data_IF_434199047523
#
_entry.id   IF_434199047523
#
_cell.length_a   1.000
_cell.length_b   1.000
_cell.length_c   1.000
_cell.angle_alpha   90.00
_cell.angle_beta   90.00
_cell.angle_gamma   90.00
#
_symmetry.space_group_name_H-M   'P 1'
#
loop_
_entity.id
_entity.type
_entity.pdbx_description
1 polymer ?
#
# COMPACT_ATOMS: atom_id res chain seq x y z
N UNK A 1 47.66 -64.52 -9.09
CA UNK A 1 47.06 -63.07 -8.80
C UNK A 1 45.99 -62.35 -9.64
N UNK A 2 44.96 -62.56 -8.74
CA UNK A 2 43.77 -61.58 -10.09
C UNK A 2 43.71 -60.76 -9.82
N UNK A 3 43.75 -59.05 -10.47
CA UNK A 3 43.68 -58.03 -9.65
C UNK A 3 42.03 -57.67 -10.17
N UNK A 4 40.89 -57.52 -9.24
CA UNK A 4 39.69 -56.90 -9.49
C UNK A 4 39.88 -55.18 -9.18
N UNK A 5 39.32 -54.81 -10.57
CA UNK A 5 39.01 -53.05 -10.12
C UNK A 5 37.96 -52.81 -9.25
N UNK A 6 38.24 -52.22 -8.43
CA UNK A 6 36.63 -51.53 -7.78
C UNK A 6 36.46 -50.52 -8.66
N UNK A 7 35.56 -50.41 -8.94
CA UNK A 7 34.56 -49.32 -9.49
C UNK A 7 34.02 -47.74 -8.41
N UNK A 8 34.81 -46.91 -8.34
CA UNK A 8 34.34 -45.90 -7.51
C UNK A 8 33.00 -45.16 -7.61
N UNK A 9 31.91 -45.49 -7.56
CA UNK A 9 30.29 -44.81 -7.90
C UNK A 9 30.94 -43.50 -7.15
N UNK A 10 30.63 -42.59 -8.05
CA UNK A 10 31.11 -41.17 -7.18
C UNK A 10 29.15 -40.47 -7.87
N UNK A 11 28.46 -40.36 -6.53
CA UNK A 11 27.36 -40.17 -6.74
C UNK A 11 27.17 -38.47 -6.89
N UNK A 12 26.95 -37.64 -7.94
CA UNK A 12 27.10 -36.48 -8.08
C UNK A 12 25.46 -35.73 -7.64
N UNK A 13 25.05 -35.44 -6.21
CA UNK A 13 23.90 -35.20 -5.82
C UNK A 13 24.12 -33.24 -5.90
N UNK A 14 23.50 -32.92 -6.86
CA UNK A 14 23.16 -31.69 -7.18
C UNK A 14 22.54 -30.52 -6.58
N UNK A 15 22.59 -29.68 -5.45
CA UNK A 15 21.91 -28.84 -4.46
C UNK A 15 21.15 -27.96 -5.76
N UNK A 16 20.15 -28.02 -6.07
CA UNK A 16 19.50 -27.17 -6.71
C UNK A 16 19.26 -25.48 -5.91
N UNK A 17 20.18 -24.96 -4.87
CA UNK A 17 19.84 -23.81 -4.82
C UNK A 17 19.02 -22.56 -5.20
N UNK A 18 17.38 -22.67 -4.92
CA UNK A 18 16.71 -22.01 -5.27
C UNK A 18 17.26 -20.40 -4.77
N UNK A 19 17.74 -19.57 -5.71
CA UNK A 19 18.23 -17.88 -5.41
C UNK A 19 16.70 -17.09 -5.80
N UNK A 20 16.29 -17.32 -4.34
CA UNK A 20 14.92 -16.25 -4.79
C UNK A 20 15.31 -14.22 -4.70
N UNK A 21 15.74 -13.71 -5.90
CA UNK A 21 15.99 -12.63 -6.29
C UNK A 21 15.15 -11.61 -5.20
N UNK A 22 15.08 -10.47 -4.85
CA UNK A 22 14.10 -10.03 -4.10
C UNK A 22 13.07 -9.46 -5.29
N UNK A 23 11.85 -10.15 -5.07
CA UNK A 23 10.47 -9.27 -5.73
C UNK A 23 10.70 -8.21 -6.06
N UNK A 24 10.62 -7.49 -7.08
CA UNK A 24 10.77 -6.18 -7.77
C UNK A 24 9.29 -5.82 -7.14
N UNK A 25 8.68 -4.96 -7.16
CA UNK A 25 7.38 -4.41 -7.40
C UNK A 25 6.63 -4.68 -8.67
N UNK A 26 5.45 -5.32 -8.37
CA UNK A 26 4.44 -6.45 -9.80
C UNK A 26 3.18 -5.67 -9.55
N UNK A 27 3.37 -4.18 -10.03
CA UNK A 27 2.05 -3.04 -10.49
C UNK A 27 1.82 -4.08 -11.54
N UNK A 28 2.16 -4.43 -12.33
CA UNK A 28 1.33 -5.40 -13.28
C UNK A 28 0.00 -6.07 -13.08
N UNK A 29 0.10 -6.89 -11.75
CA UNK A 29 -0.96 -7.44 -11.63
C UNK A 29 -1.87 -6.76 -10.87
N UNK A 30 -1.65 -5.74 -10.18
CA UNK A 30 -2.55 -4.87 -9.76
C UNK A 30 -3.25 -3.63 -10.58
N UNK A 31 -4.46 -3.26 -10.26
CA UNK A 31 -5.31 -1.98 -10.74
C UNK A 31 -4.38 -1.21 -11.50
N UNK A 32 -4.57 -0.39 -12.59
CA UNK A 32 -3.60 0.66 -12.93
C UNK A 32 -4.55 1.65 -12.60
N UNK A 33 -3.96 2.75 -13.03
CA UNK A 33 -4.82 4.26 -12.58
C UNK A 33 -5.89 4.58 -13.18
N UNK A 34 -6.26 3.81 -14.21
CA UNK A 34 -7.90 3.97 -14.97
C UNK A 34 -8.94 3.21 -14.16
N UNK A 35 -8.54 2.56 -13.72
CA UNK A 35 -8.95 1.30 -13.36
C UNK A 35 -9.59 1.72 -11.76
N UNK A 36 -8.02 2.43 -10.89
CA UNK A 36 -8.64 2.83 -9.62
C UNK A 36 -9.44 4.09 -9.43
N UNK A 37 -9.01 4.87 -10.35
CA UNK A 37 -9.90 6.20 -10.98
C UNK A 37 -11.95 5.54 -11.16
N UNK A 38 -12.04 4.88 -12.33
CA UNK A 38 -12.95 4.72 -11.92
C UNK A 38 -14.25 3.90 -10.86
N UNK A 39 -13.05 3.12 -10.51
CA UNK A 39 -13.79 2.35 -9.29
C UNK A 39 -13.87 3.34 -8.07
N UNK A 40 -13.01 4.65 -7.85
CA UNK A 40 -12.85 5.56 -6.99
C UNK A 40 -14.03 6.40 -7.06
N UNK A 41 -14.23 6.90 -8.44
CA UNK A 41 -15.18 7.46 -8.47
C UNK A 41 -17.35 6.78 -8.82
N UNK A 42 -16.83 5.64 -8.66
CA UNK A 42 -18.47 4.93 -8.47
C UNK A 42 -18.72 4.74 -7.38
N UNK A 43 -17.48 4.87 -6.10
CA UNK A 43 -17.53 4.52 -4.47
C UNK A 43 -18.15 5.60 -3.83
N UNK A 44 -18.03 6.83 -4.50
CA UNK A 44 -18.30 7.96 -3.72
C UNK A 44 -19.74 8.37 -3.87
N UNK A 45 -20.34 7.47 -5.27
CA UNK A 45 -21.68 8.18 -5.50
C UNK A 45 -22.00 6.34 -5.90
N UNK A 46 -22.74 5.85 -4.76
CA UNK A 46 -23.25 4.70 -4.98
C UNK A 46 -24.97 4.48 -5.70
N UNK A 47 -25.27 3.65 -6.13
CA UNK A 47 -26.63 3.51 -6.93
C UNK A 47 -28.02 3.68 -5.26
N UNK A 48 -27.34 3.71 -4.70
CA UNK A 48 -28.45 3.92 -3.26
C UNK A 48 -28.16 5.44 -2.77
N UNK A 49 -27.32 6.12 -2.74
CA UNK A 49 -27.46 7.37 -2.34
C UNK A 49 -26.00 8.12 -2.33
N UNK A 50 -25.82 8.99 -1.36
CA UNK A 50 -24.41 9.63 -1.20
C UNK A 50 -23.12 8.67 -0.50
N UNK A 51 -21.91 9.39 -0.37
CA UNK A 51 -21.27 8.63 -0.06
C UNK A 51 -21.25 7.83 1.42
N UNK A 52 -21.67 8.55 2.29
CA UNK A 52 -22.35 8.30 3.55
C UNK A 52 -21.75 9.19 4.55
N UNK A 53 -20.90 10.36 4.11
CA UNK A 53 -20.55 11.29 4.88
C UNK A 53 -20.79 12.92 4.40
N UNK A 54 -19.51 13.27 4.33
CA UNK A 54 -19.51 14.93 3.89
C UNK A 54 -19.69 14.68 2.11
N UNK A 55 -19.58 14.01 1.74
CA UNK A 55 -19.93 14.19 0.15
C UNK A 55 -18.90 14.51 -0.90
N UNK A 56 -17.69 14.33 -0.18
CA UNK A 56 -16.36 15.57 -0.65
C UNK A 56 -16.01 14.46 -1.87
N UNK A 57 -14.69 14.72 -2.78
CA UNK A 57 -14.43 14.03 -3.77
C UNK A 57 -13.10 13.40 -3.15
N UNK A 58 -12.61 12.51 -3.37
CA UNK A 58 -11.36 11.93 -2.44
C UNK A 58 -10.09 11.24 -3.19
N UNK A 59 -9.13 10.84 -3.12
CA UNK A 59 -7.81 10.51 -3.07
C UNK A 59 -8.01 8.91 -3.04
N UNK A 60 -7.54 8.26 -3.71
CA UNK A 60 -7.42 7.04 -3.62
C UNK A 60 -6.04 6.22 -4.58
N UNK A 61 -5.02 5.34 -3.57
CA UNK A 61 -3.74 5.04 -4.01
C UNK A 61 -3.91 3.13 -3.46
N UNK A 62 -3.24 2.75 -4.32
CA UNK A 62 -2.82 1.48 -4.79
C UNK A 62 -1.48 0.79 -4.29
N UNK A 63 -1.16 0.07 -3.68
CA UNK A 63 0.23 -0.12 -3.24
C UNK A 63 0.41 -1.90 -3.41
N UNK A 64 1.41 -2.08 -4.28
CA UNK A 64 2.18 -3.59 -3.86
C UNK A 64 1.99 -4.08 -2.55
N UNK A 65 2.25 -5.48 -2.90
CA UNK A 65 2.73 -6.37 -1.41
C UNK A 65 4.22 -5.55 -0.68
N UNK A 66 4.94 -5.00 -1.22
CA UNK A 66 6.31 -4.61 -0.85
C UNK A 66 6.11 -3.11 -0.60
N UNK A 67 4.63 -2.98 -0.64
CA UNK A 67 5.06 -0.92 -0.45
C UNK A 67 5.01 -0.30 -1.56
N UNK A 68 4.98 -0.60 -2.49
CA UNK A 68 5.60 0.27 -3.92
C UNK A 68 4.22 0.90 -4.18
N UNK A 69 4.21 2.11 -4.41
CA UNK A 69 2.89 2.84 -5.15
C UNK A 69 2.67 2.58 -6.39
N UNK A 70 1.87 1.83 -7.00
CA UNK A 70 1.52 1.61 -8.42
C UNK A 70 0.59 2.72 -8.62
N UNK A 71 -0.21 3.05 -8.22
CA UNK A 71 -0.90 3.89 -8.57
C UNK A 71 -2.09 4.72 -7.73
N UNK A 72 -2.33 6.30 -8.14
CA UNK A 72 -2.49 7.11 -7.28
C UNK A 72 -3.89 7.61 -7.78
N UNK A 73 -4.99 8.04 -7.41
CA UNK A 73 -5.98 8.63 -8.09
C UNK A 73 -7.05 9.60 -7.32
N UNK A 74 -7.76 10.60 -7.93
CA UNK A 74 -8.63 11.20 -7.45
C UNK A 74 -9.96 11.17 -8.34
N UNK A 75 -11.02 11.34 -7.35
CA UNK A 75 -12.37 11.18 -8.34
C UNK A 75 -12.91 12.40 -8.81
N UNK A 76 -12.56 13.84 -8.12
CA UNK A 76 -13.24 15.18 -9.03
C UNK A 76 -12.16 15.27 -10.00
N UNK A 77 -12.34 16.49 -11.03
CA UNK A 77 -12.20 16.99 -12.25
C UNK A 77 -11.07 17.39 -12.19
N UNK A 78 -10.10 17.98 -11.22
CA UNK A 78 -9.03 18.66 -10.96
C UNK A 78 -8.42 17.87 -10.07
N UNK A 79 -7.10 17.95 -9.07
CA UNK A 79 -6.51 17.07 -7.97
C UNK A 79 -6.58 18.01 -7.28
N UNK A 80 -7.29 19.32 -7.34
CA UNK A 80 -7.79 20.33 -6.12
C UNK A 80 -9.22 20.66 -5.70
N UNK A 81 -10.10 19.65 -6.34
CA UNK A 81 -11.49 19.57 -6.00
C UNK A 81 -11.58 18.25 -5.01
N UNK A 82 -10.26 17.92 -4.27
CA UNK A 82 -10.77 17.10 -3.10
C UNK A 82 -9.25 17.84 -2.32
N UNK A 83 -10.02 17.18 -0.72
CA UNK A 83 -8.54 18.03 0.33
C UNK A 83 -7.03 17.49 0.03
N UNK A 84 -6.21 18.23 -0.41
CA UNK A 84 -5.00 18.18 -0.73
C UNK A 84 -4.06 17.44 0.11
N UNK A 85 -4.63 17.11 1.26
CA UNK A 85 -3.57 16.66 2.34
C UNK A 85 -4.31 14.91 2.44
N UNK A 86 -4.97 14.81 1.64
CA UNK A 86 -6.07 13.47 1.55
C UNK A 86 -4.89 13.11 0.68
N UNK A 87 -4.33 13.00 0.17
CA UNK A 87 -2.99 12.36 -1.11
C UNK A 87 -2.45 11.38 -0.34
N UNK A 88 -1.54 11.88 0.13
CA UNK A 88 -0.42 11.34 1.13
C UNK A 88 -0.96 10.75 2.29
N UNK A 89 -2.11 11.00 2.91
CA UNK A 89 -3.07 10.02 3.71
C UNK A 89 -3.82 8.85 3.15
N UNK A 90 -4.41 8.57 1.90
CA UNK A 90 -5.02 7.90 1.13
C UNK A 90 -3.51 6.84 0.81
N UNK A 91 -2.16 7.22 0.84
CA UNK A 91 -1.28 6.72 0.34
C UNK A 91 -0.75 5.47 2.11
N UNK A 92 -0.57 6.26 2.90
CA UNK A 92 -0.32 5.65 4.29
C UNK A 92 -1.51 4.94 4.22
N UNK A 93 -2.80 4.98 4.41
CA UNK A 93 -3.68 3.96 4.79
C UNK A 93 -3.59 2.84 3.61
N UNK A 94 -3.02 2.89 2.37
CA UNK A 94 -2.83 1.79 1.55
C UNK A 94 -1.69 1.25 2.12
N UNK A 95 -0.25 1.51 2.66
CA UNK A 95 1.46 0.88 3.26
C UNK A 95 0.38 0.67 4.33
N UNK A 96 -0.48 1.30 5.48
CA UNK A 96 -0.82 0.30 6.52
C UNK A 96 -1.47 -0.61 6.87
N UNK A 97 -2.38 -0.71 5.64
CA UNK A 97 -3.25 -2.22 5.40
C UNK A 97 -2.27 -3.45 4.54
N UNK A 98 -1.12 -2.70 4.00
CA UNK A 98 -0.81 -3.43 3.73
C UNK A 98 0.67 -4.38 4.58
N UNK A 99 1.24 -3.18 5.26
CA UNK A 99 1.49 -3.54 6.36
C UNK A 99 1.55 -4.76 7.50
N UNK A 100 -0.06 -4.57 8.11
CA UNK A 100 0.14 -5.01 9.41
C UNK A 100 -0.86 -5.90 8.88
N UNK A 101 -1.23 -6.25 7.52
CA UNK A 101 -2.34 -7.55 6.98
C UNK A 101 -1.31 -8.86 6.93
N UNK A 102 -1.54 -10.21 7.17
CA UNK A 102 -1.12 -11.46 6.66
C UNK A 102 -2.60 -12.39 5.73
N UNK A 103 -1.42 -12.88 5.03
CA UNK A 103 -2.14 -13.78 3.79
C UNK A 103 -2.25 -15.56 4.89
N UNK A 104 -3.39 -16.05 3.76
CA UNK A 104 -3.41 -17.43 5.00
C UNK A 104 -2.12 -18.19 4.61
N UNK A 105 -2.07 -19.50 5.63
CA UNK A 105 -1.13 -19.94 5.79
C UNK A 105 0.86 -18.98 6.33
N UNK A 106 0.24 -17.57 6.63
CA UNK A 106 1.73 -16.84 6.99
C UNK A 106 2.28 -16.73 8.05
N UNK A 107 1.37 -17.28 9.05
CA UNK A 107 1.51 -17.31 10.56
C UNK A 107 2.01 -18.47 11.15
N UNK A 108 2.57 -18.65 11.96
CA UNK A 108 3.67 -19.85 12.38
C UNK A 108 2.38 -20.68 13.69
N UNK A 109 2.72 -22.21 13.15
CA UNK A 109 2.26 -22.91 14.11
C UNK A 109 1.71 -22.17 15.21
N UNK A 110 0.77 -22.81 15.91
CA UNK A 110 0.31 -22.49 17.27
C UNK A 110 -0.46 -20.39 17.59
N UNK A 111 -0.07 -20.09 16.17
CA UNK A 111 -0.49 -18.33 16.22
C UNK A 111 -2.24 -18.40 16.38
N UNK A 112 -2.46 -17.30 17.35
CA UNK A 112 -3.69 -16.64 17.17
C UNK A 112 -4.79 -16.42 16.05
N UNK A 113 -3.84 -16.58 15.08
CA UNK A 113 -4.42 -16.16 13.58
C UNK A 113 -3.95 -17.34 12.88
N UNK A 114 -4.61 -18.88 12.87
CA UNK A 114 -4.01 -19.43 12.09
C UNK A 114 -3.96 -19.67 10.33
N UNK A 115 -5.18 -18.67 10.05
CA UNK A 115 -5.53 -18.46 8.52
C UNK A 115 -5.05 -17.13 8.40
N UNK A 116 -4.66 -16.63 8.85
CA UNK A 116 -3.67 -14.87 8.39
C UNK A 116 -4.83 -13.89 9.35
N UNK A 117 -4.62 -12.62 8.98
CA UNK A 117 -4.81 -11.70 9.40
C UNK A 117 -5.38 -10.33 8.19
N UNK A 118 -6.51 -10.47 8.09
CA UNK A 118 -7.07 -9.28 7.37
C UNK A 118 -7.55 -7.73 8.06
N UNK A 119 -6.66 -7.20 8.43
CA UNK A 119 -6.85 -5.54 9.57
C UNK A 119 -7.11 -5.01 7.87
N UNK A 120 -8.00 -4.16 8.29
CA UNK A 120 -8.49 -2.20 7.92
C UNK A 120 -7.73 -1.62 9.03
N UNK A 121 -7.28 -0.43 8.23
CA UNK A 121 -6.43 0.52 8.85
C UNK A 121 -7.58 1.12 10.10
N UNK A 122 -9.11 0.60 10.03
CA UNK A 122 -10.03 1.30 11.20
C UNK A 122 -9.92 0.36 12.81
N UNK A 123 -9.45 -0.96 12.21
CA UNK A 123 -8.83 -1.87 13.34
C UNK A 123 -8.25 -1.45 14.18
N UNK A 124 -7.00 -0.64 14.04
CA UNK A 124 -6.16 0.08 15.30
C UNK A 124 -6.48 0.92 15.80
N UNK A 125 -7.51 1.61 15.25
CA UNK A 125 -7.81 2.44 16.31
C UNK A 125 -7.61 2.65 17.62
N UNK A 126 -8.26 1.39 18.14
CA UNK A 126 -8.50 1.20 19.93
C UNK A 126 -7.36 0.47 20.63
N UNK A 127 -6.55 0.25 19.33
CA UNK A 127 -5.11 -0.54 19.92
C UNK A 127 -4.21 0.61 20.56
N UNK A 128 -4.01 1.76 19.88
CA UNK A 128 -3.71 2.94 19.27
C UNK A 128 -3.26 4.56 20.27
N UNK A 129 -5.16 3.88 21.45
CA UNK A 129 -5.25 5.28 22.18
C UNK A 129 -4.47 4.92 23.17
N UNK A 130 -3.65 6.34 23.80
CA UNK A 130 -3.12 6.03 25.45
C UNK A 130 -3.95 4.94 26.43
N UNK A 131 -2.91 4.67 26.73
CA UNK A 131 -2.86 2.91 27.37
C UNK A 131 -3.01 1.84 26.60
N UNK A 132 -2.99 1.73 25.60
CA UNK A 132 -3.52 0.65 24.71
C UNK A 132 -1.85 -0.36 23.95
N UNK A 133 -1.53 -1.25 23.73
CA UNK A 133 -0.57 -1.91 23.34
C UNK A 133 -0.04 -1.09 22.48
N UNK A 134 -0.51 -0.89 21.53
CA UNK A 134 -0.02 -0.10 20.17
C UNK A 134 0.07 1.15 20.35
N UNK A 135 0.32 2.08 21.30
CA UNK A 135 0.13 3.59 21.57
C UNK A 135 1.57 4.08 21.19
N UNK A 136 1.28 5.26 20.00
CA UNK A 136 2.23 5.75 18.82
C UNK A 136 2.68 4.87 17.51
N UNK A 137 1.72 3.50 17.27
CA UNK A 137 2.25 2.80 16.17
C UNK A 137 2.16 4.09 14.80
N UNK A 138 1.51 5.07 14.89
CA UNK A 138 1.44 6.29 13.79
C UNK A 138 2.46 6.48 13.54
N UNK A 139 3.90 6.69 14.77
CA UNK A 139 4.63 7.52 14.55
C UNK A 139 6.14 6.63 14.64
N UNK A 140 5.85 4.95 14.41
CA UNK A 140 6.79 4.43 14.43
C UNK A 140 7.44 4.36 12.87
N UNK A 141 6.75 4.29 11.96
CA UNK A 141 6.95 4.36 10.28
C UNK A 141 6.78 5.69 10.15
N UNK A 142 7.70 6.69 9.91
CA UNK A 142 7.64 8.01 9.03
C UNK A 142 6.77 8.11 7.22
N UNK A 143 6.23 9.10 7.04
CA UNK A 143 6.65 9.28 5.57
C UNK A 143 7.71 9.60 4.70
N UNK A 144 8.22 9.03 3.85
CA UNK A 144 8.76 9.67 3.18
C UNK A 144 8.65 10.87 2.14
N UNK A 145 9.04 12.43 2.75
CA UNK A 145 8.80 13.76 2.11
C UNK A 145 9.49 13.61 0.82
N UNK A 146 10.28 13.42 0.36
CA UNK A 146 10.65 13.18 -0.48
C UNK A 146 10.08 12.88 -1.92
N UNK A 147 9.81 11.33 -1.50
CA UNK A 147 8.69 10.56 -2.52
C UNK A 147 7.61 10.57 -2.12
N UNK A 148 6.99 11.51 -1.25
CA UNK A 148 5.50 11.88 -0.88
C UNK A 148 5.24 13.26 -1.81
N UNK A 149 6.16 14.18 -1.92
CA UNK A 149 6.36 15.58 -2.29
C UNK A 149 6.85 15.39 -3.74
N UNK A 150 7.80 14.33 -4.19
CA UNK A 150 9.01 14.39 -5.71
C UNK A 150 9.68 15.48 -5.17
N UNK A 151 10.11 16.49 -4.15
CA UNK A 151 10.81 17.15 -3.97
C UNK A 151 12.39 16.82 -4.04
N UNK A 152 13.54 17.22 -4.96
CA UNK A 152 14.27 16.94 -5.49
C UNK A 152 15.53 17.91 -5.24
N UNK A 153 16.62 17.41 -3.54
CA UNK A 153 17.74 18.16 -3.66
C UNK A 153 18.68 18.03 -4.52
N UNK A 154 18.52 19.26 -5.22
CA UNK A 154 19.64 19.91 -6.17
C UNK A 154 20.89 19.30 -5.92
N UNK A 155 21.58 18.52 -5.04
CA UNK A 155 22.59 18.33 -4.40
C UNK A 155 22.87 16.86 -3.78
N UNK A 156 23.82 16.20 -3.76
CA UNK A 156 24.21 15.12 -2.95
C UNK A 156 24.61 15.27 -1.82
N UNK A 157 23.47 15.61 -0.95
CA UNK A 157 24.41 16.06 0.40
C UNK A 157 23.13 16.28 1.57
N UNK A 158 23.68 16.19 2.69
CA UNK A 158 22.42 16.55 3.88
C UNK A 158 22.89 18.22 3.86
N UNK A 159 22.61 19.60 3.52
CA UNK A 159 22.62 20.76 4.11
C UNK A 159 21.61 21.26 4.99
N UNK A 160 21.28 21.58 6.21
CA UNK A 160 20.57 22.25 7.21
C UNK A 160 19.52 23.12 6.53
N UNK A 161 20.23 23.87 5.25
CA UNK A 161 19.15 24.94 4.73
C UNK A 161 18.34 25.15 3.26
N UNK A 162 18.45 24.11 3.12
CA UNK A 162 17.83 23.78 1.65
C UNK A 162 16.48 23.03 2.13
N UNK A 163 15.63 23.69 2.84
CA UNK A 163 14.01 22.98 2.81
C UNK A 163 13.34 22.97 1.56
N UNK A 164 13.81 21.59 0.78
CA UNK A 164 13.19 21.40 -0.34
C UNK A 164 12.77 22.60 -1.64
N UNK A 165 13.78 23.13 -2.06
CA UNK A 165 12.91 23.51 -3.48
C UNK A 165 12.25 23.16 -4.32
N UNK A 166 10.88 23.24 -4.79
CA UNK A 166 9.94 22.58 -5.24
C UNK A 166 10.05 22.67 -7.00
N UNK A 167 10.79 20.89 -6.76
CA UNK A 167 10.80 21.46 -8.64
C UNK A 167 9.19 20.38 -9.61
N UNK A 168 8.36 20.62 -8.16
CA UNK A 168 7.36 19.27 -8.63
C UNK A 168 5.88 20.48 -9.44
N UNK A 169 6.02 19.74 -10.03
CA UNK A 169 4.71 19.67 -11.48
C UNK A 169 3.38 19.65 -10.53
N UNK A 170 2.89 20.33 -9.83
CA UNK A 170 1.98 19.48 -8.77
C UNK A 170 0.39 19.05 -9.87
N UNK A 171 0.75 19.07 -11.09
CA UNK A 171 0.26 18.65 -11.96
C UNK A 171 0.32 17.33 -12.30
N UNK A 172 0.91 16.80 -11.97
CA UNK A 172 1.32 15.52 -12.25
C UNK A 172 0.66 14.83 -10.86
N UNK A 173 0.61 15.17 -9.82
CA UNK A 173 -0.26 14.42 -8.41
C UNK A 173 -1.83 13.57 -8.91
N UNK A 174 -1.74 12.32 -9.18
CA UNK A 174 -2.88 11.69 -9.56
C UNK A 174 -2.75 11.25 -10.83
N UNK A 175 -1.57 11.73 -11.18
CA UNK A 175 -1.16 11.08 -13.36
C UNK A 175 -0.36 10.05 -12.93
N UNK A 176 0.34 9.48 -13.87
CA UNK A 176 0.52 8.50 -14.17
C UNK A 176 1.89 8.70 -13.75
N UNK A 177 2.73 10.07 -14.07
CA UNK A 177 3.91 10.41 -13.19
C UNK A 177 3.80 11.50 -11.72
N UNK A 178 2.79 10.78 -10.99
CA UNK A 178 2.47 11.21 -9.85
C UNK A 178 4.17 10.67 -9.35
N UNK A 179 4.56 11.38 -8.16
CA UNK A 179 5.88 11.53 -7.74
C UNK A 179 6.24 10.21 -6.61
N UNK A 180 5.21 9.58 -5.74
CA UNK A 180 4.68 8.28 -5.40
C UNK A 180 4.84 6.90 -5.83
N UNK A 181 4.43 7.08 -7.23
CA UNK A 181 4.29 6.07 -8.09
C UNK A 181 6.01 5.35 -8.59
N UNK A 182 5.68 4.48 -8.21
CA UNK A 182 6.96 3.20 -8.31
C UNK A 182 7.92 3.49 -7.54
N UNK A 183 7.61 4.26 -6.31
CA UNK A 183 8.56 4.50 -4.78
C UNK A 183 7.17 4.26 -3.67
N UNK A 184 8.28 3.54 -2.21
CA UNK A 184 7.62 3.77 -1.24
C UNK A 184 7.89 4.40 -0.22
N UNK A 185 6.50 5.10 -0.23
CA UNK A 185 5.96 6.41 0.65
C UNK A 185 5.94 5.99 2.38
N UNK A 186 5.65 4.91 2.45
CA UNK A 186 5.44 4.45 4.06
C UNK A 186 4.63 5.17 4.92
N UNK A 187 4.95 5.34 5.74
CA UNK A 187 4.16 6.02 6.47
C UNK A 187 2.76 4.78 6.97
N UNK A 188 2.40 5.54 8.09
CA UNK A 188 1.04 4.46 9.07
C UNK A 188 0.11 5.53 9.20
N UNK A 189 -1.11 5.01 8.90
CA UNK A 189 -2.38 5.65 8.85
C UNK A 189 -3.25 5.09 10.32
N UNK A 190 -3.61 5.27 11.24
CA UNK A 190 -4.28 4.47 12.19
C UNK A 190 -5.93 4.83 12.74
N UNK A 191 -6.51 5.39 11.02
CA UNK A 191 -7.96 5.81 11.20
C UNK A 191 -8.02 5.18 9.97
N UNK A 192 -9.73 4.89 9.97
CA UNK A 192 -10.43 3.54 8.74
C UNK A 192 -10.10 4.59 7.33
N UNK A 193 -9.71 3.79 6.29
CA UNK A 193 -9.72 3.68 4.82
C UNK A 193 -9.05 2.90 4.13
N UNK A 194 -8.11 2.57 4.83
CA UNK A 194 -7.21 1.38 3.98
C UNK A 194 -7.75 -0.14 4.23
N UNK A 195 -7.59 -1.18 2.98
CA UNK A 195 -7.94 -2.31 3.11
C UNK A 195 -6.78 -3.03 2.11
N UNK A 196 -5.91 -4.66 2.62
CA UNK A 196 -5.33 -5.06 1.94
C UNK A 196 -6.28 -5.80 0.85
N UNK A 197 -5.58 -5.87 -0.40
CA UNK A 197 -5.79 -6.53 -1.45
C UNK A 197 -5.79 -8.27 -1.02
N UNK A 198 -6.24 -9.49 -2.02
CA UNK A 198 -6.40 -10.25 -1.55
C UNK A 198 -6.43 -11.04 -3.30
N UNK A 199 -5.50 -12.06 -3.69
CA UNK A 199 -6.11 -13.01 -4.46
C UNK A 199 -5.38 -14.66 -3.93
N UNK A 200 -7.06 -15.26 -4.04
CA UNK A 200 -6.64 -16.89 -3.85
C UNK A 200 -6.08 -17.07 -1.90
N UNK A 201 -6.17 -16.05 -0.96
CA UNK A 201 -6.34 -15.58 0.36
C UNK A 201 -4.45 -15.01 0.22
N UNK A 202 -3.71 -14.89 -0.31
CA UNK A 202 -2.84 -14.42 -0.76
C UNK A 202 -2.62 -12.96 -0.78
N UNK A 203 -1.61 -12.16 -0.08
CA UNK A 203 -1.84 -11.02 0.06
C UNK A 203 -1.20 -9.92 -0.95
N UNK A 204 -1.64 -9.30 -1.92
CA UNK A 204 -0.86 -9.15 -3.09
C UNK A 204 -0.85 -7.58 -3.01
N UNK A 205 -1.05 -6.67 -2.25
CA UNK A 205 -1.04 -5.10 -1.82
C UNK A 205 -2.40 -4.93 -0.92
N UNK A 206 -2.48 -3.15 -1.17
CA UNK A 206 -3.80 -2.82 -0.26
C UNK A 206 -4.37 -1.20 -1.32
N UNK A 207 -5.05 -1.34 -0.90
CA UNK A 207 -6.05 0.26 -1.42
C UNK A 207 -6.04 0.88 0.05
N UNK A 208 -5.83 2.42 -0.59
CA UNK A 208 -6.11 3.34 0.31
C UNK A 208 -6.63 4.28 -0.19
N UNK A 209 -8.00 5.00 0.82
CA UNK A 209 -9.04 5.96 0.62
C UNK A 209 -9.25 7.30 1.58
N UNK A 210 -8.84 8.15 1.06
CA UNK A 210 -8.82 9.41 1.89
C UNK A 210 -9.41 10.63 1.15
N UNK A 211 -10.69 11.55 1.94
CA UNK A 211 -11.11 12.61 1.35
C UNK A 211 -12.14 13.00 2.44
N UNK A 212 -12.82 12.51 3.13
CA UNK A 212 -14.25 12.34 4.10
C UNK A 212 -13.97 12.05 5.41
N UNK A 213 -14.66 11.54 6.32
CA UNK A 213 -14.90 11.36 7.57
C UNK A 213 -13.74 9.75 7.64
N UNK A 214 -13.62 9.43 8.52
CA UNK A 214 -12.90 8.20 8.46
C UNK A 214 -13.80 6.97 8.58
N UNK A 215 -14.95 7.16 8.76
CA UNK A 215 -16.48 5.78 8.65
C UNK A 215 -16.87 5.96 6.91
N UNK A 216 -16.34 7.04 6.14
CA UNK A 216 -17.05 7.07 5.01
C UNK A 216 -15.73 6.82 4.20
N UNK A 217 -14.37 7.47 4.59
CA UNK A 217 -13.10 6.75 4.06
C UNK A 217 -12.90 4.86 4.30
N UNK A 218 -13.25 4.53 4.85
CA UNK A 218 -13.60 3.06 5.24
C UNK A 218 -14.24 2.65 4.12
N UNK A 219 -15.98 2.94 3.95
CA UNK A 219 -16.84 2.08 3.30
C UNK A 219 -16.41 2.80 2.07
N UNK A 220 -15.77 4.12 1.42
CA UNK A 220 -15.56 4.00 -0.25
C UNK A 220 -14.69 3.18 -0.41
N UNK A 221 -13.36 3.08 0.55
CA UNK A 221 -12.14 1.70 0.36
C UNK A 221 -12.63 0.61 0.40
N UNK A 222 -14.09 0.29 1.00
CA UNK A 222 -14.57 -1.27 1.05
C UNK A 222 -15.20 -1.17 -0.47
N UNK A 223 -16.14 -0.79 -1.11
CA UNK A 223 -16.82 0.22 -2.36
C UNK A 223 -15.91 -0.16 -3.24
N UNK A 224 -14.63 0.43 -3.26
CA UNK A 224 -13.34 0.74 -4.42
C UNK A 224 -12.80 -1.00 -4.47
N UNK A 225 -12.79 -1.11 -3.31
CA UNK A 225 -12.08 -2.41 -3.26
C UNK A 225 -13.04 -3.41 -4.05
N UNK A 226 -13.92 -3.58 -3.90
CA UNK A 226 -14.86 -4.70 -4.37
C UNK A 226 -15.12 -4.37 -5.70
N UNK A 227 -15.34 -3.18 -6.11
CA UNK A 227 -15.28 -2.55 -7.80
C UNK A 227 -14.14 -3.31 -7.99
N UNK A 228 -12.60 -3.24 -7.63
CA UNK A 228 -11.37 -4.18 -8.30
C UNK A 228 -11.54 -5.07 -8.32
N UNK A 229 -12.60 -5.72 -7.86
CA UNK A 229 -12.35 -7.19 -7.66
C UNK A 229 -11.66 -8.32 -6.71
N UNK A 230 -11.69 -7.61 -5.64
CA UNK A 230 -10.51 -7.95 -4.37
C UNK A 230 -11.76 -8.16 -3.05
#
# INVERSE_FOLDING_TARGET
MKIQPRALSYSLSAVLTLVAGPALADCGSLPNLSQLRSALVGAITPTGGANGGLGFNMWGTIVDRDGTVCAVAFSGSQFTSQWLGSRVISAQKANTANDFSLGHNATPAGSAFPTGLALSTANLFSAVQPGGSLYGLQHSNPVDTEVAYGNHPGFSGVTQANFNPAPVNSQAFGTTADPMVGKRVGGVNVFGGGLALYKAGQRVGAVGVSGDTSCTDHMVAWRTRHALGF
#
